data_IF_327142360123
#
_entry.id   IF_327142360123
#
_cell.length_a   1.000
_cell.length_b   1.000
_cell.length_c   1.000
_cell.angle_alpha   90.00
_cell.angle_beta   90.00
_cell.angle_gamma   90.00
#
_symmetry.space_group_name_H-M   'P 1'
#
loop_
_entity.id
_entity.type
_entity.pdbx_description
1 polymer ?
#
# COMPACT_ATOMS: atom_id res chain seq x y z
N UNK A 1 0.10 3.74 44.84
CA UNK A 1 1.23 2.50 43.71
C UNK A 1 0.12 1.21 43.19
N UNK A 2 -0.49 1.00 43.87
CA UNK A 2 -1.78 -0.82 42.92
C UNK A 2 -2.44 -0.20 41.62
N UNK A 3 -2.69 1.50 41.87
CA UNK A 3 -3.00 1.90 40.10
C UNK A 3 -2.18 1.87 39.18
N UNK A 4 -0.91 1.95 39.32
CA UNK A 4 0.16 2.45 38.58
C UNK A 4 0.69 0.55 37.62
N UNK A 5 0.03 -0.29 38.76
CA UNK A 5 0.64 -2.02 38.52
C UNK A 5 -0.99 -2.45 37.97
N UNK A 6 -1.62 -1.66 37.80
CA UNK A 6 -2.94 -2.25 36.75
C UNK A 6 -2.50 -1.49 35.08
N UNK A 7 -2.23 -0.60 35.55
CA UNK A 7 -1.93 0.58 33.91
C UNK A 7 -0.79 -0.40 33.31
N UNK A 8 0.40 -1.00 34.07
CA UNK A 8 1.54 -1.90 33.49
C UNK A 8 1.37 -2.89 32.92
N UNK A 9 0.16 -3.88 33.71
CA UNK A 9 -0.47 -5.18 33.09
C UNK A 9 -0.99 -4.78 32.02
N UNK A 10 -1.97 -3.77 31.72
CA UNK A 10 -2.85 -3.48 30.44
C UNK A 10 -1.87 -3.09 29.79
N UNK A 11 -0.29 -2.32 29.65
CA UNK A 11 -0.01 -2.39 28.33
C UNK A 11 0.94 -3.98 27.66
N UNK A 12 0.61 -5.02 28.70
CA UNK A 12 1.23 -6.08 28.02
C UNK A 12 0.11 -7.11 27.32
N UNK A 13 -1.20 -6.45 27.31
CA UNK A 13 -1.99 -7.15 26.86
C UNK A 13 -2.31 -6.24 24.78
N UNK A 14 -0.93 -6.14 24.22
CA UNK A 14 -0.70 -5.60 23.45
C UNK A 14 -1.22 -6.18 22.34
N UNK A 15 -1.95 -7.04 21.18
CA UNK A 15 -2.12 -7.56 19.97
C UNK A 15 -1.39 -7.18 18.78
N UNK A 16 -0.82 -8.58 18.52
CA UNK A 16 -0.31 -7.95 16.65
C UNK A 16 -1.01 -7.77 16.19
N UNK A 17 -1.08 -6.56 15.46
CA UNK A 17 -1.97 -6.41 13.93
C UNK A 17 -1.11 -6.86 12.94
N UNK A 18 -1.30 -8.37 12.38
CA UNK A 18 -0.60 -8.74 11.10
C UNK A 18 -1.38 -8.54 9.73
N UNK A 19 -0.56 -7.77 8.96
CA UNK A 19 -0.50 -7.49 7.70
C UNK A 19 -1.24 -8.32 6.86
N UNK A 20 -1.98 -9.01 5.83
CA UNK A 20 -1.85 -9.86 4.78
C UNK A 20 -0.54 -10.17 4.05
N UNK A 21 -0.17 -9.02 3.81
CA UNK A 21 1.04 -8.72 3.17
C UNK A 21 2.82 -8.82 3.74
N UNK A 22 3.52 -8.63 3.02
CA UNK A 22 4.51 -8.84 3.92
C UNK A 22 6.18 -8.18 3.60
N UNK A 23 5.89 -6.84 2.60
CA UNK A 23 6.63 -5.82 2.75
C UNK A 23 6.10 -4.57 2.39
N UNK A 24 7.13 -3.60 3.14
CA UNK A 24 6.76 -1.72 2.20
C UNK A 24 7.86 -1.10 2.02
N UNK A 25 7.19 -0.09 1.33
CA UNK A 25 8.39 0.90 0.69
C UNK A 25 7.61 1.70 1.10
N UNK A 26 8.65 3.20 1.14
CA UNK A 26 8.29 4.41 1.85
C UNK A 26 8.91 5.48 0.28
N UNK A 27 8.13 6.01 -0.93
CA UNK A 27 8.10 6.35 -1.98
C UNK A 27 7.04 7.78 -1.97
N UNK A 28 7.97 8.72 -3.08
CA UNK A 28 6.68 9.70 -3.69
C UNK A 28 6.28 9.08 -4.80
N UNK A 29 4.65 9.49 -5.07
CA UNK A 29 4.08 9.33 -6.12
C UNK A 29 4.50 10.28 -7.34
N UNK A 30 4.84 9.69 -8.71
CA UNK A 30 5.52 9.96 -9.92
C UNK A 30 4.53 10.57 -10.68
N UNK A 31 4.11 9.46 -11.15
CA UNK A 31 2.77 9.28 -11.90
C UNK A 31 1.37 8.22 -11.30
N UNK A 32 0.10 8.54 -11.85
CA UNK A 32 -0.91 7.55 -11.66
C UNK A 32 -1.55 7.39 -12.83
N UNK A 33 -2.13 6.61 -13.34
CA UNK A 33 -2.94 6.11 -14.55
C UNK A 33 -3.96 4.99 -14.32
N UNK A 34 -5.33 5.76 -15.10
CA UNK A 34 -6.34 5.02 -14.54
C UNK A 34 -7.03 4.48 -16.13
N UNK A 35 -7.43 3.02 -15.91
CA UNK A 35 -7.76 2.83 -17.31
C UNK A 35 -9.37 2.55 -17.36
N UNK A 36 -10.16 3.43 -17.68
CA UNK A 36 -12.00 3.17 -17.89
C UNK A 36 -12.30 2.15 -18.13
N UNK A 37 -12.05 1.17 -19.14
CA UNK A 37 -12.27 0.12 -19.41
C UNK A 37 -12.44 -0.90 -18.34
N UNK A 38 -11.78 -0.57 -17.19
CA UNK A 38 -10.80 -2.27 -16.31
C UNK A 38 -11.13 -1.65 -14.88
N UNK A 39 -11.34 -0.14 -14.81
CA UNK A 39 -11.33 0.22 -13.40
C UNK A 39 -9.89 0.18 -12.74
N UNK A 40 -8.59 -0.36 -13.61
CA UNK A 40 -7.20 -0.70 -12.86
C UNK A 40 -6.85 0.89 -12.61
N UNK A 41 -6.13 0.99 -11.42
CA UNK A 41 -5.21 1.99 -11.20
C UNK A 41 -3.57 1.65 -10.72
N UNK A 42 -3.14 2.10 -11.84
CA UNK A 42 -1.45 2.14 -11.76
C UNK A 42 -1.06 3.15 -11.37
N UNK A 43 0.54 2.91 -10.61
CA UNK A 43 1.11 4.16 -10.26
C UNK A 43 2.36 4.02 -10.26
N UNK A 44 3.71 5.06 -9.94
CA UNK A 44 5.02 4.46 -9.66
C UNK A 44 5.43 5.45 -8.72
N UNK A 45 6.29 4.72 -7.79
CA UNK A 45 7.11 5.98 -7.23
C UNK A 45 8.34 6.13 -6.96
N UNK A 46 9.06 7.40 -6.89
CA UNK A 46 10.42 7.59 -7.30
C UNK A 46 11.48 6.42 -6.71
N UNK A 47 11.17 5.53 -6.31
CA UNK A 47 12.37 4.57 -5.79
C UNK A 47 11.58 3.05 -5.98
N UNK A 48 10.77 3.19 -6.58
CA UNK A 48 9.90 1.74 -7.37
C UNK A 48 11.38 1.29 -7.27
N UNK A 49 10.90 -0.38 -6.79
CA UNK A 49 11.65 -1.54 -6.85
C UNK A 49 12.31 -1.42 -7.97
N UNK A 50 13.54 -2.37 -8.63
CA UNK A 50 14.11 -2.27 -9.94
C UNK A 50 13.70 -3.94 -10.37
N UNK A 51 13.78 -4.78 -9.26
CA UNK A 51 13.43 -6.24 -9.69
C UNK A 51 12.05 -6.83 -8.55
N UNK A 52 11.58 -7.58 -9.52
CA UNK A 52 10.36 -8.45 -8.36
C UNK A 52 10.79 -9.74 -9.08
N UNK A 53 10.50 -10.94 -7.87
CA UNK A 53 10.79 -12.28 -8.55
C UNK A 53 9.23 -12.83 -9.71
N UNK A 54 8.54 -12.43 -9.55
CA UNK A 54 7.53 -12.66 -10.33
C UNK A 54 6.11 -11.61 -10.99
N UNK A 55 6.74 -10.31 -10.84
CA UNK A 55 6.24 -9.16 -11.21
C UNK A 55 7.07 -8.01 -12.12
N UNK A 56 6.23 -7.70 -12.76
CA UNK A 56 6.68 -6.66 -13.79
C UNK A 56 6.81 -5.11 -12.89
N UNK A 57 8.16 -4.37 -12.54
CA UNK A 57 8.44 -3.44 -11.27
C UNK A 57 7.75 -2.07 -12.31
N UNK A 58 7.51 -1.75 -13.43
CA UNK A 58 7.23 -0.52 -14.05
C UNK A 58 6.27 0.15 -13.43
N UNK A 59 4.97 -0.33 -12.74
CA UNK A 59 4.32 0.34 -11.93
C UNK A 59 3.50 -0.74 -10.80
N UNK A 60 2.91 0.07 -9.67
CA UNK A 60 2.48 -0.56 -8.79
C UNK A 60 1.17 -0.73 -9.17
N UNK A 61 0.22 -1.86 -8.67
CA UNK A 61 -1.01 -2.12 -9.35
C UNK A 61 -2.03 -1.85 -8.38
N UNK A 62 -3.26 -1.21 -7.83
CA UNK A 62 -4.65 -1.46 -7.30
C UNK A 62 -5.14 -2.39 -8.41
N UNK A 63 -6.16 -3.74 -7.24
CA UNK A 63 -6.69 -4.33 -8.42
C UNK A 63 -8.03 -3.91 -8.59
N UNK A 64 -8.65 -4.79 -9.74
CA UNK A 64 -9.64 -4.31 -9.74
C UNK A 64 -10.91 -4.97 -9.00
N UNK A 65 -10.64 -5.93 -8.21
CA UNK A 65 -10.86 -6.58 -7.80
C UNK A 65 -11.58 -5.86 -6.14
N UNK A 66 -10.55 -4.75 -5.96
CA UNK A 66 -11.13 -4.31 -4.85
C UNK A 66 -12.41 -3.12 -5.08
N UNK A 67 -12.90 -3.33 -3.65
CA UNK A 67 -14.58 -2.53 -3.92
C UNK A 67 -14.19 -0.89 -4.39
N UNK A 68 -14.95 -0.45 -4.91
CA UNK A 68 -14.79 0.67 -5.86
C UNK A 68 -14.88 1.78 -4.93
N UNK A 69 -15.86 1.98 -3.75
CA UNK A 69 -15.49 3.02 -2.57
C UNK A 69 -14.13 2.41 -2.23
N UNK A 70 -13.66 1.48 -1.85
CA UNK A 70 -11.91 1.27 -1.39
C UNK A 70 -11.16 2.15 -2.11
N UNK A 71 -11.11 1.32 -3.95
CA UNK A 71 -10.62 2.05 -4.59
C UNK A 71 -10.72 3.08 -4.98
N UNK A 72 -11.56 3.86 -4.73
CA UNK A 72 -11.93 5.68 -5.14
C UNK A 72 -11.29 6.39 -3.74
N UNK A 73 -11.55 6.03 -2.46
CA UNK A 73 -10.24 6.06 -1.51
C UNK A 73 -9.25 6.22 -1.96
N UNK A 74 -8.59 4.79 -1.99
CA UNK A 74 -7.11 4.84 -2.66
C UNK A 74 -6.92 5.71 -3.33
N UNK A 75 -7.33 5.82 -4.54
CA UNK A 75 -6.98 6.61 -5.45
C UNK A 75 -7.08 7.89 -4.86
N UNK A 76 -8.22 8.50 -4.24
CA UNK A 76 -7.81 9.75 -3.65
C UNK A 76 -6.38 10.57 -2.93
N UNK A 77 -6.16 9.55 -1.71
CA UNK A 77 -4.94 9.54 -1.53
C UNK A 77 -3.96 9.67 -2.30
N UNK A 78 -3.74 9.17 -3.38
CA UNK A 78 -2.75 8.83 -4.69
C UNK A 78 -2.43 10.26 -4.82
N UNK A 79 -3.89 10.84 -5.23
CA UNK A 79 -3.77 11.83 -6.02
C UNK A 79 -3.20 13.50 -5.15
N UNK A 80 -3.70 13.25 -3.72
CA UNK A 80 -3.02 13.91 -2.47
C UNK A 80 -1.32 13.77 -2.81
N UNK A 81 -0.87 12.60 -2.42
CA UNK A 81 0.22 12.30 -2.18
C UNK A 81 1.22 12.83 -3.31
N UNK A 82 0.50 12.50 -5.01
CA UNK A 82 0.88 13.31 -6.36
C UNK A 82 1.44 14.72 -6.27
N UNK A 83 -0.16 15.44 -5.62
CA UNK A 83 -0.19 16.50 -6.08
C UNK A 83 0.57 17.25 -5.52
N UNK A 84 1.13 16.83 -3.94
CA UNK A 84 1.78 17.48 -2.34
C UNK A 84 3.52 16.94 -2.51
N UNK A 85 3.48 15.78 -3.41
CA UNK A 85 5.19 15.40 -3.78
C UNK A 85 5.39 14.66 -2.07
N UNK A 86 4.63 14.27 -1.44
CA UNK A 86 4.77 13.68 0.04
C UNK A 86 5.18 12.49 -0.20
N UNK A 87 6.28 11.92 0.43
CA UNK A 87 6.11 10.23 0.81
C UNK A 87 5.20 9.55 1.40
N UNK A 88 4.55 8.59 0.74
CA UNK A 88 3.61 7.72 1.26
C UNK A 88 4.29 6.19 1.45
N UNK A 89 4.08 5.80 2.32
CA UNK A 89 4.14 4.11 2.35
C UNK A 89 3.09 3.14 1.79
N UNK A 90 3.63 2.48 0.95
CA UNK A 90 2.78 1.08 0.03
C UNK A 90 2.85 -0.30 0.91
N UNK A 91 2.06 -1.05 1.16
CA UNK A 91 2.52 -2.20 1.47
C UNK A 91 2.12 -3.24 0.40
N UNK A 92 2.78 -4.27 -0.01
CA UNK A 92 2.70 -5.16 -0.86
C UNK A 92 3.45 -6.58 -0.52
N UNK A 93 3.78 -7.03 -1.61
CA UNK A 93 4.78 -8.56 -0.95
C UNK A 93 5.85 -8.40 -1.95
N UNK A 94 6.83 -8.30 -0.91
CA UNK A 94 8.70 -8.75 -2.20
C UNK A 94 8.57 -9.67 -3.03
N UNK A 95 7.55 -10.84 -2.53
CA UNK A 95 7.84 -12.14 -3.23
C UNK A 95 6.05 -12.56 -4.12
N UNK A 96 5.68 -12.27 -5.11
CA UNK A 96 4.88 -12.63 -5.48
C UNK A 96 3.47 -11.66 -5.53
N UNK A 97 1.82 -12.34 -5.12
CA UNK A 97 1.31 -11.03 -5.32
C UNK A 97 1.07 -9.67 -6.21
N UNK A 98 1.14 -10.44 -7.65
CA UNK A 98 1.04 -9.99 -9.07
C UNK A 98 -1.22 -9.32 -9.21
N UNK A 99 -0.63 -8.38 -9.52
CA UNK A 99 -2.21 -7.49 -9.77
C UNK A 99 -1.58 -7.10 -11.62
N UNK A 100 -2.56 -8.13 -12.65
CA UNK A 100 -2.22 -7.86 -14.08
C UNK A 100 -0.53 -7.72 -14.31
N UNK A 101 -0.17 -8.60 -13.85
CA UNK A 101 1.48 -8.95 -14.06
C UNK A 101 2.34 -7.74 -13.26
N UNK A 102 1.75 -6.71 -12.37
CA UNK A 102 2.58 -5.54 -12.05
C UNK A 102 2.30 -5.67 -10.56
N UNK A 103 3.07 -5.39 -9.73
CA UNK A 103 3.51 -5.68 -8.06
C UNK A 103 1.68 -5.08 -7.50
N UNK A 104 0.95 -5.99 -6.98
CA UNK A 104 -0.18 -5.67 -6.31
C UNK A 104 -0.02 -4.74 -4.62
N UNK A 105 -0.55 -4.07 -4.58
CA UNK A 105 -0.61 -3.09 -3.54
C UNK A 105 -1.90 -3.42 -2.58
N UNK A 106 -1.70 -3.94 -1.54
CA UNK A 106 -2.81 -3.99 -0.54
C UNK A 106 -2.60 -3.22 0.70
N UNK A 107 -1.96 -2.08 0.78
CA UNK A 107 -1.83 -0.66 1.70
C UNK A 107 -1.26 0.42 1.23
N UNK A 108 -2.51 1.58 0.83
CA UNK A 108 -1.55 3.08 0.63
C UNK A 108 -2.17 3.74 1.81
N UNK A 109 -0.80 4.72 2.43
CA UNK A 109 -1.07 5.65 3.37
C UNK A 109 0.17 6.15 3.72
#
# INVERSE_FOLDING_TARGET
MKKYLVLMFLSLLGSYANADYNANITGKVTSIATYTYSGRIYFRLDNQPSSHPACQTDYFAIDESTPDAIRQQVYSRLLVAYSSGKAINIGYDKEGGCAHGRIKVYRVG
#
